data_IF_562712735650
#
_entry.id   IF_562712735650
#
_cell.length_a   1.000
_cell.length_b   1.000
_cell.length_c   1.000
_cell.angle_alpha   90.00
_cell.angle_beta   90.00
_cell.angle_gamma   90.00
#
_symmetry.space_group_name_H-M   'P 1'
#
loop_
_entity.id
_entity.type
_entity.pdbx_description
1 polymer ?
#
# COMPACT_ATOMS: atom_id res chain seq x y z
N UNK A 1 19.44 -8.19 -16.32
CA UNK A 1 19.12 -6.82 -16.96
C UNK A 1 17.87 -6.65 -16.78
N UNK A 2 17.71 -5.45 -15.83
CA UNK A 2 15.86 -4.90 -16.16
C UNK A 2 15.10 -5.03 -14.77
N UNK A 3 15.79 -3.99 -13.99
CA UNK A 3 15.27 -3.37 -12.77
C UNK A 3 14.28 -2.31 -13.70
N UNK A 4 13.29 -2.62 -14.01
CA UNK A 4 12.65 -1.04 -14.41
C UNK A 4 12.07 -0.81 -13.23
N UNK A 5 11.38 0.47 -13.22
CA UNK A 5 10.28 1.52 -12.98
C UNK A 5 9.82 0.55 -11.41
N UNK A 6 9.41 -0.81 -11.34
CA UNK A 6 9.25 -1.81 -10.21
C UNK A 6 10.50 -2.34 -9.27
N UNK A 7 11.33 -2.45 -9.52
CA UNK A 7 12.38 -3.27 -8.97
C UNK A 7 12.46 -4.27 -9.51
N UNK A 8 13.53 -4.85 -8.92
CA UNK A 8 13.72 -6.43 -9.00
C UNK A 8 12.80 -7.88 -9.29
N UNK A 9 12.20 -8.98 -9.98
CA UNK A 9 11.14 -9.22 -10.59
C UNK A 9 11.71 -10.42 -9.02
N UNK A 10 10.34 -10.86 -7.90
CA UNK A 10 10.48 -11.97 -7.26
C UNK A 10 9.94 -11.94 -5.71
N UNK A 11 9.76 -12.92 -4.62
CA UNK A 11 8.64 -13.15 -4.05
C UNK A 11 9.09 -11.53 -2.93
N UNK A 12 9.88 -10.92 -2.62
CA UNK A 12 10.17 -9.61 -2.46
C UNK A 12 10.20 -8.14 -2.90
N UNK A 13 9.56 -8.20 -3.96
CA UNK A 13 9.01 -6.86 -5.07
C UNK A 13 8.48 -6.04 -4.17
N UNK A 14 7.10 -6.98 -3.83
CA UNK A 14 5.86 -6.12 -3.12
C UNK A 14 6.70 -5.25 -1.76
N UNK A 15 7.83 -5.56 -1.24
CA UNK A 15 8.17 -5.47 0.10
C UNK A 15 9.70 -4.46 -0.17
N UNK A 16 10.15 -4.00 -1.51
CA UNK A 16 10.95 -3.32 -1.81
C UNK A 16 11.11 -2.26 -1.47
N UNK A 17 12.18 -1.41 -1.94
CA UNK A 17 12.24 0.09 -1.70
C UNK A 17 11.57 0.69 -2.92
N UNK A 18 10.68 0.55 -4.37
CA UNK A 18 10.45 0.63 -5.04
C UNK A 18 8.77 0.77 -4.74
N UNK A 19 8.29 -0.50 -4.34
CA UNK A 19 6.61 -0.86 -4.48
C UNK A 19 6.44 -0.68 -3.14
N UNK A 20 7.24 -1.11 -2.10
CA UNK A 20 7.15 -0.99 -0.73
C UNK A 20 6.13 0.00 0.33
N UNK A 21 6.62 1.39 -0.61
CA UNK A 21 5.80 2.91 0.28
C UNK A 21 4.31 2.53 -0.69
N UNK A 22 4.22 2.15 -1.91
CA UNK A 22 3.18 2.20 -2.88
C UNK A 22 1.82 1.72 -2.11
N UNK A 23 2.10 0.48 -1.79
CA UNK A 23 0.71 -0.33 -0.67
C UNK A 23 1.08 -1.34 -0.07
N UNK A 24 2.30 -1.79 0.49
CA UNK A 24 2.80 -3.02 0.88
C UNK A 24 2.58 -2.57 2.53
N UNK A 25 1.98 -0.87 2.95
CA UNK A 25 1.96 -0.58 4.30
C UNK A 25 0.67 -1.74 5.42
N UNK A 26 -0.50 -2.27 4.16
CA UNK A 26 -1.38 -2.74 4.94
C UNK A 26 -1.07 -4.35 4.54
N UNK A 27 -0.15 -4.97 3.91
CA UNK A 27 -0.19 -6.29 3.59
C UNK A 27 -0.40 -7.00 4.80
N UNK A 28 0.51 -6.58 6.26
CA UNK A 28 0.53 -7.36 7.05
C UNK A 28 -0.90 -8.00 7.70
N UNK A 29 -1.45 -6.44 8.08
CA UNK A 29 -3.33 -6.44 8.10
C UNK A 29 -3.82 -7.73 7.79
N UNK A 30 -3.94 -7.79 6.14
CA UNK A 30 -4.23 -8.52 5.30
C UNK A 30 -3.67 -10.51 5.84
N UNK A 31 -2.61 -10.18 6.24
CA UNK A 31 -2.33 -11.63 6.63
C UNK A 31 -3.27 -11.97 7.83
N UNK A 32 -3.13 -11.20 9.02
CA UNK A 32 -3.47 -10.97 10.47
C UNK A 32 -5.19 -11.47 9.94
N UNK A 33 -5.71 -10.50 9.09
CA UNK A 33 -7.30 -10.95 8.67
C UNK A 33 -7.81 -12.45 8.56
N UNK A 34 -6.25 -13.08 7.55
CA UNK A 34 -6.99 -14.03 6.70
C UNK A 34 -6.26 -15.27 7.71
N UNK A 35 -5.69 -15.00 8.54
CA UNK A 35 -5.19 -15.81 9.37
C UNK A 35 -6.64 -15.77 10.71
N UNK A 36 -7.19 -14.70 10.89
CA UNK A 36 -8.07 -14.55 12.09
C UNK A 36 -9.72 -15.51 11.17
N UNK A 37 -9.51 -14.82 9.73
CA UNK A 37 -10.56 -16.00 9.27
C UNK A 37 -10.54 -17.23 9.51
N UNK A 38 -9.63 -18.07 9.45
CA UNK A 38 -9.43 -19.43 9.26
C UNK A 38 -9.37 -19.65 10.97
N UNK A 39 -8.74 -19.04 11.62
CA UNK A 39 -9.25 -19.48 13.33
C UNK A 39 -10.26 -19.45 13.44
N UNK A 40 -11.36 -18.07 13.44
CA UNK A 40 -12.72 -18.05 13.53
C UNK A 40 -13.45 -19.21 12.99
N UNK A 41 -13.49 -19.59 11.59
CA UNK A 41 -13.33 -20.89 10.66
C UNK A 41 -13.43 -21.93 11.39
N UNK A 42 -11.81 -22.37 12.11
CA UNK A 42 -11.78 -23.40 12.94
C UNK A 42 -12.51 -23.41 14.26
N UNK A 43 -12.51 -22.51 15.06
CA UNK A 43 -13.68 -22.60 16.36
C UNK A 43 -15.04 -22.69 16.15
N UNK A 44 -15.60 -22.52 15.14
CA UNK A 44 -16.60 -22.43 14.81
C UNK A 44 -17.23 -23.90 14.39
N UNK A 45 -16.54 -24.72 13.86
CA UNK A 45 -16.52 -26.19 13.30
C UNK A 45 -16.07 -26.98 14.31
N UNK A 46 -15.65 -26.40 15.53
CA UNK A 46 -15.36 -26.84 16.65
C UNK A 46 -16.43 -26.59 17.99
N UNK A 47 -17.54 -25.96 17.17
CA UNK A 47 -18.68 -25.95 18.77
C UNK A 47 -18.21 -24.89 19.49
N UNK A 48 -16.47 -23.96 19.19
CA UNK A 48 -16.34 -22.73 20.20
C UNK A 48 -16.54 -21.48 20.04
N UNK A 49 -17.55 -21.26 18.87
CA UNK A 49 -17.77 -19.84 18.52
C UNK A 49 -19.45 -19.92 17.90
N UNK A 50 -20.24 -19.46 17.78
CA UNK A 50 -21.67 -19.59 17.46
C UNK A 50 -21.36 -19.02 15.70
N UNK A 51 -22.59 -18.98 15.10
CA UNK A 51 -22.68 -18.77 13.57
C UNK A 51 -22.50 -17.22 13.46
N UNK A 52 -23.36 -16.47 14.86
CA UNK A 52 -23.16 -14.56 14.89
C UNK A 52 -21.95 -14.23 15.20
N UNK A 53 -21.03 -15.23 15.49
CA UNK A 53 -19.21 -14.45 15.70
C UNK A 53 -18.79 -14.56 14.17
N UNK A 54 -19.34 -15.02 13.28
CA UNK A 54 -18.31 -15.31 11.72
C UNK A 54 -19.18 -14.91 10.89
N UNK A 55 -17.80 -14.45 9.84
CA UNK A 55 -18.28 -13.69 8.41
C UNK A 55 -18.18 -15.30 7.30
N UNK A 56 -19.06 -15.40 6.00
CA UNK A 56 -18.89 -16.10 5.47
C UNK A 56 -17.28 -16.18 4.70
N UNK A 57 -17.02 -18.07 4.59
CA UNK A 57 -15.75 -18.01 4.37
C UNK A 57 -15.19 -17.57 2.43
N UNK A 58 -17.03 -17.43 1.84
CA UNK A 58 -16.72 -17.02 0.50
C UNK A 58 -15.83 -15.57 0.20
N UNK A 59 -16.42 -15.08 1.23
CA UNK A 59 -16.02 -13.31 0.92
C UNK A 59 -14.03 -13.35 1.14
N UNK A 60 -13.93 -14.27 2.29
CA UNK A 60 -12.41 -14.41 2.73
C UNK A 60 -11.73 -15.01 1.49
N UNK A 61 -12.49 -16.44 0.72
CA UNK A 61 -11.53 -16.68 -0.31
C UNK A 61 -11.67 -15.49 -1.67
N UNK A 62 -12.84 -14.97 -2.00
CA UNK A 62 -12.87 -14.21 -2.84
C UNK A 62 -11.46 -13.14 -2.82
N UNK A 63 -11.57 -12.62 -1.46
CA UNK A 63 -10.65 -11.66 -1.74
C UNK A 63 -9.15 -11.30 -1.23
N UNK A 64 -9.14 -12.74 -1.08
CA UNK A 64 -7.94 -13.39 -0.48
C UNK A 64 -7.32 -13.97 -1.68
N UNK A 65 -8.11 -14.68 -2.20
CA UNK A 65 -7.76 -15.59 -3.46
C UNK A 65 -6.95 -14.25 -4.42
N UNK A 66 -8.23 -13.44 -4.89
CA UNK A 66 -7.46 -11.61 -5.51
C UNK A 66 -6.05 -11.16 -5.11
N UNK A 67 -6.09 -11.01 -3.49
CA UNK A 67 -5.19 -10.44 -3.60
C UNK A 67 -3.80 -11.32 -3.69
N UNK A 68 -4.06 -12.69 -2.99
CA UNK A 68 -2.86 -13.16 -3.65
C UNK A 68 -2.40 -13.71 -5.23
N UNK A 69 -3.02 -13.95 -6.06
CA UNK A 69 -3.03 -14.36 -6.97
C UNK A 69 -2.38 -12.54 -7.97
N UNK A 70 -2.87 -11.59 -7.05
CA UNK A 70 -2.49 -9.86 -7.46
C UNK A 70 -0.96 -9.75 -7.39
N UNK A 71 -0.86 -10.56 -6.36
CA UNK A 71 0.63 -10.31 -5.72
C UNK A 71 1.35 -10.87 -6.40
N UNK A 72 1.27 -12.20 -6.31
CA UNK A 72 2.12 -13.20 -6.88
C UNK A 72 2.54 -13.54 -8.44
N UNK A 73 1.34 -12.57 -9.34
CA UNK A 73 1.67 -11.72 -10.90
C UNK A 73 2.67 -10.80 -11.11
N UNK A 74 2.42 -9.99 -10.12
CA UNK A 74 3.00 -8.69 -10.25
C UNK A 74 4.62 -8.87 -9.60
N UNK A 75 4.68 -9.84 -8.64
CA UNK A 75 6.14 -10.13 -7.73
C UNK A 75 7.09 -11.09 -9.12
N UNK A 76 6.12 -11.94 -10.09
CA UNK A 76 7.15 -12.62 -10.59
C UNK A 76 6.57 -12.27 -12.41
N UNK A 77 6.40 -10.96 -12.51
CA UNK A 77 6.35 -9.89 -13.78
C UNK A 77 7.89 -9.62 -14.37
N UNK A 78 8.28 -10.00 -14.99
CA UNK A 78 9.51 -9.72 -16.08
C UNK A 78 9.40 -8.52 -16.99
N UNK A 79 10.16 -7.57 -17.30
CA UNK A 79 9.88 -6.05 -18.20
C UNK A 79 9.79 -4.96 -17.61
N UNK A 80 8.81 -4.48 -17.88
CA UNK A 80 8.30 -3.05 -17.44
C UNK A 80 7.32 -3.42 -16.79
N UNK A 81 7.48 -2.77 -15.31
CA UNK A 81 6.48 -3.15 -14.46
C UNK A 81 6.35 -1.31 -13.43
N UNK A 82 5.04 -1.27 -13.58
CA UNK A 82 5.07 0.21 -12.97
C UNK A 82 4.11 0.33 -11.89
N UNK A 83 4.34 0.73 -11.10
CA UNK A 83 3.90 0.68 -9.24
C UNK A 83 2.77 1.36 -9.45
N UNK A 84 2.03 1.80 -10.62
CA UNK A 84 0.70 2.23 -10.32
C UNK A 84 -0.29 0.93 -10.57
N UNK A 85 -0.18 -0.44 -10.89
CA UNK A 85 -0.61 -1.19 -10.99
C UNK A 85 -1.00 -2.21 -9.58
N UNK A 86 0.02 -1.64 -8.25
CA UNK A 86 -0.47 -2.13 -7.17
C UNK A 86 -2.02 -1.04 -6.75
N UNK A 87 -2.41 -0.10 -7.12
CA UNK A 87 -4.03 0.12 -6.84
C UNK A 87 -4.95 -1.01 -7.21
N UNK A 88 -4.54 -2.10 -8.20
CA UNK A 88 -5.84 -2.83 -7.67
C UNK A 88 -5.70 -3.98 -7.15
N UNK A 89 -5.06 -3.98 -5.78
CA UNK A 89 -4.70 -4.55 -4.45
C UNK A 89 -5.56 -3.84 -3.73
N UNK A 90 -6.12 -2.55 -3.97
CA UNK A 90 -7.00 -1.92 -2.64
C UNK A 90 -8.09 -2.22 -2.74
N UNK A 91 -9.03 -2.80 -3.76
CA UNK A 91 -10.25 -3.19 -3.20
C UNK A 91 -10.36 -4.57 -2.04
N UNK A 92 -9.09 -5.42 -2.70
CA UNK A 92 -9.12 -6.53 -1.77
C UNK A 92 -8.60 -5.89 -0.08
N UNK A 93 -7.77 -5.04 -0.45
CA UNK A 93 -6.86 -4.86 1.15
C UNK A 93 -7.91 -4.46 2.07
N UNK A 94 -9.10 -3.64 1.14
CA UNK A 94 -10.13 -3.06 2.08
C UNK A 94 -10.98 -3.79 2.41
N UNK A 95 -11.62 -4.56 1.68
CA UNK A 95 -12.27 -5.61 1.71
C UNK A 95 -12.06 -6.90 3.16
N UNK A 96 -10.45 -7.22 3.14
CA UNK A 96 -10.21 -8.03 4.41
C UNK A 96 -9.56 -7.12 5.33
N UNK A 97 -9.28 -5.65 5.25
CA UNK A 97 -9.42 -4.97 6.45
C UNK A 97 -10.71 -4.70 7.27
N UNK A 98 -11.74 -4.26 6.08
CA UNK A 98 -13.13 -4.09 6.79
C UNK A 98 -14.03 -5.35 7.49
N UNK A 99 -13.45 -7.05 6.66
CA UNK A 99 -13.59 -7.79 7.51
C UNK A 99 -13.30 -8.90 8.49
N UNK A 100 -11.72 -7.82 8.89
CA UNK A 100 -11.34 -8.17 10.14
C UNK A 100 -11.80 -7.41 11.25
N UNK A 101 -12.18 -6.23 11.00
CA UNK A 101 -13.16 -5.49 11.85
C UNK A 101 -14.02 -5.78 12.16
N UNK A 102 -15.22 -6.13 11.38
CA UNK A 102 -16.60 -6.53 11.29
C UNK A 102 -16.29 -7.91 12.28
N UNK A 103 -15.61 -8.71 12.02
CA UNK A 103 -15.53 -10.16 12.63
C UNK A 103 -14.95 -9.98 14.01
N UNK A 104 -14.04 -9.10 14.49
CA UNK A 104 -13.73 -8.67 15.44
C UNK A 104 -14.75 -8.40 16.54
N UNK A 105 -15.30 -7.00 15.94
CA UNK A 105 -16.64 -6.53 16.55
C UNK A 105 -17.78 -7.82 16.91
N UNK A 106 -18.28 -8.53 15.85
CA UNK A 106 -18.82 -9.74 16.10
C UNK A 106 -18.58 -10.70 16.94
N UNK A 107 -16.79 -11.24 17.08
CA UNK A 107 -16.48 -12.21 17.92
C UNK A 107 -16.66 -11.35 19.37
N UNK A 108 -16.17 -10.33 19.70
CA UNK A 108 -16.35 -9.39 21.07
C UNK A 108 -17.59 -9.75 21.50
N UNK A 109 -18.90 -9.14 20.76
CA UNK A 109 -20.33 -9.12 21.40
C UNK A 109 -20.38 -10.76 21.39
N UNK A 110 -20.26 -11.80 20.99
CA UNK A 110 -20.55 -12.81 21.16
C UNK A 110 -19.98 -13.48 22.69
N UNK A 111 -19.25 -12.47 23.28
CA UNK A 111 -18.51 -12.66 24.99
C UNK A 111 -17.34 -13.38 24.87
N UNK A 112 -16.69 -13.18 23.29
CA UNK A 112 -15.16 -13.75 23.39
C UNK A 112 -14.18 -12.69 23.67
N UNK A 113 -12.96 -13.20 24.57
CA UNK A 113 -12.65 -11.74 25.58
C UNK A 113 -11.12 -11.42 24.64
N UNK A 114 -10.52 -12.36 23.94
CA UNK A 114 -9.27 -12.56 23.11
C UNK A 114 -9.30 -11.39 21.63
N UNK A 115 -10.51 -11.35 21.34
CA UNK A 115 -10.79 -10.16 19.94
C UNK A 115 -10.02 -8.78 20.21
N UNK A 116 -10.13 -7.96 21.00
CA UNK A 116 -9.64 -6.95 21.57
C UNK A 116 -8.00 -7.43 21.61
N UNK A 117 -7.59 -8.25 21.80
CA UNK A 117 -6.26 -8.96 21.87
C UNK A 117 -5.39 -8.95 20.26
N UNK A 118 -6.41 -9.90 19.64
CA UNK A 118 -6.24 -10.06 18.40
C UNK A 118 -6.32 -8.61 17.65
N UNK A 119 -7.13 -7.64 17.82
CA UNK A 119 -7.08 -6.32 17.46
C UNK A 119 -5.93 -5.08 17.52
N UNK A 120 -5.12 -5.23 18.84
CA UNK A 120 -3.93 -4.57 19.24
C UNK A 120 -3.20 -5.39 18.70
N UNK A 121 -3.21 -6.47 18.49
CA UNK A 121 -1.65 -7.29 17.72
C UNK A 121 -1.41 -6.88 16.05
N UNK A 122 -2.82 -6.71 15.58
CA UNK A 122 -3.38 -6.40 14.67
C UNK A 122 -1.95 -4.77 14.25
N UNK A 123 -2.65 -3.73 15.06
CA UNK A 123 -2.39 -2.66 15.24
C UNK A 123 -0.47 -2.13 15.30
N UNK A 124 0.14 -3.36 16.23
CA UNK A 124 1.07 -3.57 16.46
C UNK A 124 2.07 -3.84 15.27
N UNK A 125 1.79 -4.78 14.98
CA UNK A 125 2.03 -5.29 13.24
C UNK A 125 2.48 -4.36 12.68
N UNK A 126 1.38 -3.74 12.15
CA UNK A 126 1.51 -2.73 11.56
C UNK A 126 2.02 -1.54 11.88
N UNK A 127 2.16 -1.13 12.62
CA UNK A 127 2.92 -0.11 12.91
C UNK A 127 4.05 -0.39 13.08
N UNK A 128 4.66 -1.47 13.22
CA UNK A 128 6.12 -1.86 13.06
C UNK A 128 6.36 -2.02 11.86
N UNK A 129 5.55 -2.26 10.84
CA UNK A 129 5.67 -2.57 9.29
C UNK A 129 6.14 -1.09 9.11
N UNK A 130 5.19 -0.08 9.31
CA UNK A 130 4.98 1.29 8.98
C UNK A 130 6.31 1.96 9.30
N UNK A 131 7.10 1.52 10.49
CA UNK A 131 8.34 2.08 11.19
C UNK A 131 9.37 1.74 10.52
N UNK A 132 9.48 0.12 9.57
CA UNK A 132 10.30 -0.51 8.55
C UNK A 132 10.70 0.88 7.21
N UNK A 133 8.84 0.85 7.08
CA UNK A 133 8.75 1.45 5.91
C UNK A 133 9.33 2.99 5.67
N UNK A 134 9.25 3.79 6.83
CA UNK A 134 9.14 5.42 7.35
C UNK A 134 11.00 4.94 7.49
N UNK A 135 11.42 4.46 8.14
CA UNK A 135 13.33 4.23 8.57
C UNK A 135 13.93 4.00 6.89
N UNK A 136 13.30 3.83 5.79
CA UNK A 136 14.15 3.24 4.49
C UNK A 136 14.59 5.15 3.79
N UNK A 137 13.69 6.02 4.63
CA UNK A 137 13.56 7.43 3.75
C UNK A 137 14.01 8.60 5.40
N UNK A 138 14.71 8.00 6.19
CA UNK A 138 14.49 8.87 7.43
C UNK A 138 14.45 10.49 7.38
N UNK A 139 15.33 11.23 5.93
CA UNK A 139 15.21 12.60 5.86
C UNK A 139 13.76 13.29 5.28
N UNK A 140 13.19 11.99 4.87
CA UNK A 140 12.04 12.66 4.73
C UNK A 140 10.68 12.99 5.22
N UNK A 141 10.64 11.38 5.80
CA UNK A 141 8.79 11.45 6.49
C UNK A 141 9.15 10.88 7.94
N UNK A 142 11.00 10.42 8.85
CA UNK A 142 11.35 10.01 9.95
C UNK A 142 10.49 10.49 11.10
N UNK A 143 9.87 11.65 10.83
CA UNK A 143 8.86 12.39 11.78
C UNK A 143 7.50 12.06 12.16
N UNK A 144 7.34 11.00 11.17
CA UNK A 144 5.97 10.10 11.27
C UNK A 144 5.65 8.72 11.95
N UNK A 145 7.17 8.21 12.79
CA UNK A 145 6.98 7.63 13.74
C UNK A 145 6.89 7.62 15.24
N UNK A 146 6.41 9.39 15.48
CA UNK A 146 6.47 9.79 16.40
C UNK A 146 4.46 9.41 16.32
N UNK A 147 3.56 10.19 15.27
CA UNK A 147 2.49 9.97 15.73
C UNK A 147 1.97 8.39 15.17
N UNK A 148 2.68 8.03 14.50
CA UNK A 148 2.26 6.45 14.57
C UNK A 148 2.29 5.81 15.99
N UNK A 149 3.37 5.63 16.49
CA UNK A 149 3.26 5.11 17.56
C UNK A 149 2.22 5.80 19.07
N UNK A 150 2.10 7.25 18.85
CA UNK A 150 1.42 7.40 19.31
C UNK A 150 -0.58 7.13 19.63
N UNK A 151 -0.18 7.25 18.76
CA UNK A 151 -1.70 6.74 18.29
C UNK A 151 -1.81 5.44 18.04
N UNK A 152 -0.99 4.32 17.84
CA UNK A 152 -0.73 3.23 18.26
C UNK A 152 -0.95 2.99 19.50
N UNK A 153 -0.39 3.02 20.27
CA UNK A 153 0.27 2.76 21.67
C UNK A 153 -1.07 3.26 22.29
N UNK A 154 -1.55 4.78 22.16
CA UNK A 154 -3.17 4.86 22.26
C UNK A 154 -4.11 4.04 22.41
N UNK A 155 -4.49 3.62 20.60
CA UNK A 155 -5.09 2.24 20.70
C UNK A 155 -4.68 1.05 21.01
N UNK A 156 -4.11 0.34 21.73
CA UNK A 156 -3.09 -0.24 22.36
C UNK A 156 -4.35 -0.38 23.35
N UNK A 157 -3.43 1.25 24.43
CA UNK A 157 -4.04 1.05 25.48
C UNK A 157 -5.83 1.14 26.06
N UNK A 158 -6.60 1.67 24.83
CA UNK A 158 -8.03 1.75 25.10
C UNK A 158 -8.66 0.46 24.57
N UNK A 159 -7.54 -0.59 23.43
CA UNK A 159 -8.21 -2.16 23.20
C UNK A 159 -8.10 -3.19 24.61
N UNK A 160 -7.12 -2.92 25.12
CA UNK A 160 -6.83 -3.80 26.36
C UNK A 160 -7.47 -4.43 27.57
N UNK A 161 -7.72 -3.08 28.18
CA UNK A 161 -8.19 -3.07 29.66
C UNK A 161 -9.61 -3.26 28.71
N UNK A 162 -10.57 -4.26 29.99
CA UNK A 162 -12.17 -4.60 30.14
C UNK A 162 -12.89 -2.93 30.20
N UNK A 163 -13.06 -2.39 29.18
CA UNK A 163 -13.75 -0.95 29.69
C UNK A 163 -15.16 -0.57 28.42
N UNK A 164 -16.08 0.28 29.10
CA UNK A 164 -17.03 -0.09 28.33
C UNK A 164 -16.97 0.71 27.22
N UNK A 165 -18.02 0.41 26.14
CA UNK A 165 -18.28 0.21 24.85
C UNK A 165 -17.97 1.13 23.76
N UNK A 166 -18.44 2.69 24.74
CA UNK A 166 -17.57 3.55 24.09
C UNK A 166 -16.11 4.15 24.03
N UNK A 167 -15.47 3.18 24.66
CA UNK A 167 -14.22 3.28 25.00
C UNK A 167 -12.95 2.52 24.27
N UNK A 168 -13.87 1.27 24.06
CA UNK A 168 -13.62 0.10 22.64
C UNK A 168 -13.81 0.74 21.51
N UNK A 169 -14.71 1.54 20.83
CA UNK A 169 -15.07 2.28 19.97
C UNK A 169 -13.93 3.07 19.52
N UNK A 170 -13.86 3.98 20.65
CA UNK A 170 -12.67 4.99 20.58
C UNK A 170 -11.37 4.21 20.32
N UNK A 171 -10.76 3.14 21.06
CA UNK A 171 -9.62 2.64 20.86
C UNK A 171 -10.14 1.94 19.12
N UNK A 172 -10.86 1.19 18.77
CA UNK A 172 -11.13 0.49 17.55
C UNK A 172 -10.85 1.89 16.17
N UNK A 173 -11.31 3.41 16.84
CA UNK A 173 -11.21 4.49 15.78
C UNK A 173 -10.09 4.65 15.48
N UNK A 174 -8.97 4.93 16.62
CA UNK A 174 -7.64 5.17 17.18
C UNK A 174 -6.71 4.43 16.07
N UNK A 175 -7.07 2.63 15.92
CA UNK A 175 -6.56 1.62 15.45
C UNK A 175 -6.01 2.10 14.65
N UNK A 176 -7.71 2.41 13.36
CA UNK A 176 -7.91 2.59 12.25
C UNK A 176 -7.08 4.15 11.49
N UNK A 177 -7.01 4.70 12.68
CA UNK A 177 -6.13 6.03 12.51
C UNK A 177 -4.97 5.69 12.74
N UNK A 178 -4.47 5.17 13.09
CA UNK A 178 -2.82 4.76 13.70
C UNK A 178 -2.38 4.06 12.05
N UNK A 179 -3.18 3.23 11.82
CA UNK A 179 -2.62 2.23 10.27
C UNK A 179 -2.98 3.40 8.98
N UNK A 180 -3.74 4.42 8.91
CA UNK A 180 -3.81 5.47 8.10
C UNK A 180 -3.31 6.44 8.15
N UNK A 181 -2.63 7.22 9.01
CA UNK A 181 -1.55 8.31 9.18
C UNK A 181 -0.35 8.30 8.40
N UNK A 182 0.45 7.47 8.48
CA UNK A 182 1.58 7.35 7.47
C UNK A 182 1.23 7.56 5.80
N UNK A 183 0.65 6.45 5.67
CA UNK A 183 -0.11 6.25 3.91
C UNK A 183 -1.00 7.72 3.31
N UNK A 184 -1.67 8.20 4.50
CA UNK A 184 -2.58 9.17 4.61
C UNK A 184 -1.70 10.45 4.46
N UNK A 185 -0.23 10.64 5.33
CA UNK A 185 0.72 11.87 5.44
C UNK A 185 1.64 11.73 3.83
N UNK A 186 1.52 10.62 3.18
CA UNK A 186 2.18 10.44 1.77
C UNK A 186 1.14 10.68 0.31
N UNK A 187 0.30 10.72 0.69
CA UNK A 187 -0.88 10.98 -0.13
C UNK A 187 -1.30 12.50 -0.35
N UNK A 188 -1.46 13.18 1.16
CA UNK A 188 -1.05 14.24 0.71
C UNK A 188 -0.47 15.12 0.45
N UNK A 189 0.76 14.51 0.34
CA UNK A 189 2.07 15.58 0.20
C UNK A 189 2.12 15.51 -1.66
N UNK A 190 1.40 14.32 -2.05
CA UNK A 190 1.02 14.38 -3.19
C UNK A 190 0.48 15.60 -4.14
N UNK A 191 -0.65 15.90 -3.56
CA UNK A 191 -1.92 16.96 -3.79
C UNK A 191 -1.38 18.25 -3.39
N UNK A 192 -0.29 18.67 -2.54
CA UNK A 192 0.19 19.50 -1.92
C UNK A 192 1.19 20.15 -3.02
N UNK A 193 1.94 19.75 -3.75
CA UNK A 193 2.83 19.35 -4.97
C UNK A 193 2.25 19.52 -5.94
N UNK A 194 2.26 20.91 -6.70
CA UNK A 194 2.17 21.13 -7.82
C UNK A 194 2.83 20.62 -8.70
N UNK A 195 4.26 20.78 -8.50
CA UNK A 195 5.44 19.96 -9.44
C UNK A 195 5.41 18.40 -9.16
N UNK A 196 4.77 17.38 -8.61
CA UNK A 196 4.80 16.01 -8.42
C UNK A 196 4.14 15.18 -9.23
N UNK A 197 2.93 15.64 -9.88
CA UNK A 197 2.16 15.58 -11.25
C UNK A 197 2.96 14.70 -12.17
N UNK A 198 4.01 15.30 -12.82
CA UNK A 198 4.51 15.27 -14.03
C UNK A 198 5.89 14.44 -14.50
N UNK A 199 5.51 13.04 -13.79
CA UNK A 199 6.32 11.97 -13.82
C UNK A 199 5.67 11.09 -14.54
N UNK A 200 6.60 10.20 -15.33
CA UNK A 200 6.30 9.12 -15.99
C UNK A 200 5.32 8.11 -15.54
N UNK A 201 5.34 7.82 -13.90
CA UNK A 201 4.82 7.19 -13.16
C UNK A 201 4.43 8.44 -11.65
N UNK A 202 2.91 8.21 -11.58
CA UNK A 202 2.05 8.40 -10.07
C UNK A 202 2.90 7.90 -9.03
N UNK A 203 3.38 8.37 -7.99
CA UNK A 203 4.54 7.31 -6.88
C UNK A 203 3.78 8.50 -5.74
N UNK A 204 3.18 7.26 -4.38
CA UNK A 204 3.36 7.71 -3.49
C UNK A 204 4.67 8.15 -2.71
N UNK A 205 4.98 9.54 -1.88
CA UNK A 205 6.07 9.64 -0.84
C UNK A 205 7.05 10.17 -2.34
N UNK A 206 8.77 10.55 -1.67
CA UNK A 206 9.49 10.96 -2.08
C UNK A 206 10.08 10.16 -3.19
N UNK A 207 10.27 11.31 -4.76
CA UNK A 207 11.04 10.70 -5.86
C UNK A 207 12.35 9.97 -5.43
N UNK A 208 12.39 8.78 -5.23
CA UNK A 208 13.53 8.37 -5.38
C UNK A 208 13.93 8.95 -6.91
N UNK A 209 15.08 10.12 -7.15
CA UNK A 209 16.12 10.31 -8.00
C UNK A 209 16.63 9.44 -9.03
N UNK A 210 16.17 8.32 -8.93
CA UNK A 210 16.88 7.47 -10.29
C UNK A 210 15.83 6.95 -10.89
N UNK A 211 15.09 8.00 -11.83
CA UNK A 211 14.26 7.81 -12.74
C UNK A 211 14.05 8.66 -13.80
N UNK A 212 15.41 9.97 -13.71
CA UNK A 212 15.95 10.85 -14.36
C UNK A 212 16.61 9.92 -15.61
N UNK A 213 15.65 9.27 -16.83
CA UNK A 213 16.75 8.54 -18.11
C UNK A 213 17.15 7.49 -18.06
N UNK A 214 17.18 6.28 -18.36
CA UNK A 214 17.29 5.39 -19.10
C UNK A 214 17.95 5.50 -20.14
N UNK A 215 18.66 6.64 -20.26
CA UNK A 215 18.74 6.87 -22.04
C UNK A 215 20.59 7.20 -21.96
N UNK A 216 21.26 6.13 -21.08
CA UNK A 216 22.48 5.89 -21.44
C UNK A 216 22.72 4.58 -22.01
N UNK A 217 23.08 4.95 -23.44
CA UNK A 217 23.33 3.54 -24.16
C UNK A 217 22.67 3.71 -25.38
N UNK A 218 22.93 4.88 -26.16
CA UNK A 218 23.21 4.88 -27.81
C UNK A 218 24.60 4.82 -28.34
N UNK A 219 25.58 3.76 -28.61
CA UNK A 219 26.58 4.14 -29.25
C UNK A 219 26.58 5.40 -29.82
N UNK A 220 27.37 6.33 -30.25
CA UNK A 220 27.59 6.81 -31.35
C UNK A 220 27.49 5.91 -32.93
N UNK A 221 26.69 6.43 -33.75
CA UNK A 221 26.88 5.70 -34.60
C UNK A 221 27.40 7.09 -35.79
N UNK A 222 28.09 7.10 -36.35
CA UNK A 222 28.51 8.86 -36.71
C UNK A 222 27.95 8.98 -37.96
N UNK A 223 27.96 10.61 -37.67
CA UNK A 223 27.85 11.48 -38.91
C UNK A 223 28.97 12.01 -39.37
N UNK A 224 30.00 12.18 -39.58
CA UNK A 224 30.69 13.20 -40.30
C UNK A 224 30.38 13.99 -41.70
N UNK A 225 30.18 14.92 -41.34
CA UNK A 225 30.32 16.05 -42.89
C UNK A 225 28.74 16.55 -42.90
N UNK A 226 28.46 17.67 -43.46
CA UNK A 226 29.10 18.99 -44.11
C UNK A 226 28.40 20.65 -43.19
N UNK A 227 29.80 21.13 -43.83
CA UNK A 227 29.17 22.23 -43.28
C UNK A 227 28.39 23.27 -44.40
N UNK A 228 27.75 23.82 -44.11
CA UNK A 228 27.45 25.28 -44.80
C UNK A 228 25.62 25.93 -45.34
N UNK A 229 25.82 27.10 -44.73
CA UNK A 229 25.10 28.32 -45.12
C UNK A 229 23.89 28.22 -44.74
N UNK A 230 24.28 29.51 -44.04
CA UNK A 230 22.90 30.52 -43.43
C UNK A 230 22.39 31.20 -44.85
N UNK A 231 21.17 31.18 -44.61
CA UNK A 231 19.84 31.17 -45.40
C UNK A 231 18.65 32.03 -44.73
N UNK A 232 18.08 32.81 -44.71
CA UNK A 232 16.91 33.74 -44.25
C UNK A 232 15.98 33.28 -45.21
N UNK A 233 14.91 32.89 -44.95
CA UNK A 233 13.27 32.91 -45.42
C UNK A 233 12.36 32.36 -44.95
N UNK A 234 11.92 33.68 -43.77
CA UNK A 234 10.79 33.22 -43.09
C UNK A 234 9.40 34.14 -44.15
N UNK A 235 9.14 33.05 -45.46
CA UNK A 235 7.81 33.69 -45.99
C UNK A 235 7.20 32.08 -46.50
N UNK A 236 6.02 32.78 -46.32
CA UNK A 236 4.41 31.76 -47.51
C UNK A 236 4.68 30.62 -47.54
N UNK A 237 3.54 29.47 -46.98
CA UNK A 237 2.61 28.86 -47.84
C UNK A 237 1.57 28.80 -46.63
N UNK A 238 0.32 28.85 -46.59
CA UNK A 238 -0.94 29.10 -46.37
C UNK A 238 -1.36 27.75 -47.37
N UNK A 239 -2.05 26.59 -46.66
CA UNK A 239 -2.16 25.81 -47.61
C UNK A 239 -3.09 24.00 -46.61
N UNK A 240 -4.34 24.49 -46.43
CA UNK A 240 -5.37 23.70 -46.42
C UNK A 240 -5.47 22.27 -45.44
N UNK A 241 -5.77 22.61 -44.44
CA UNK A 241 -6.52 21.67 -43.83
C UNK A 241 -7.60 20.71 -44.32
N UNK A 242 -8.40 19.82 -44.75
CA UNK A 242 -9.39 19.52 -44.84
C UNK A 242 -9.61 17.87 -43.97
N UNK A 243 -10.64 17.44 -43.19
CA UNK A 243 -11.25 16.74 -42.61
C UNK A 243 -10.97 15.38 -42.47
#
# INVERSE_FOLDING_TARGET
>A
MGGGFGGEAGLGRMFNTQVGGQISWLLPTCAVALALAVVCTVLYRRGRLDQSGVLPASGWLLWGSWLFVCVAVFSTQKGIFHPYYTTQLAPAIAALCGGMLATLIRVHRAGVTWAPWVGAAAVAVTAGWAMVLVRRTPDWNGWLIWPVLLIGCAAIALLLPRRGGNLLLAGAAAAVVSMLVAPGAWAANVSASSNLMGGANPTAGLRSSLSAFGMSGIPGQGSSGNQGVVGNAVGDAVGDARW
#
